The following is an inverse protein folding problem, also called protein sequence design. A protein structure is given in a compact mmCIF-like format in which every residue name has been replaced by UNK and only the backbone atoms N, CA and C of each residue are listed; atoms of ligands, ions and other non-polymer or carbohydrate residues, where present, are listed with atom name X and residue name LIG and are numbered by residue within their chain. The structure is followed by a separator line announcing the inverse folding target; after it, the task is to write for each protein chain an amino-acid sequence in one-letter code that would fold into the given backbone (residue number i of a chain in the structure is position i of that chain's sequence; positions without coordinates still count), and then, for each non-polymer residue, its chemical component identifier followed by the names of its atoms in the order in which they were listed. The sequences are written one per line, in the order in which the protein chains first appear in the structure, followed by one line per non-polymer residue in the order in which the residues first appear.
data_IF_273280470385
#
_entry.id   IF_273280470385
#
_cell.length_a   1.000
_cell.length_b   1.000
_cell.length_c   1.000
_cell.angle_alpha   90.00
_cell.angle_beta   90.00
_cell.angle_gamma   90.00
#
_symmetry.space_group_name_H-M   'P 1'
#
loop_
_entity.id
_entity.type
_entity.pdbx_description
1 polymer ?
#
# COMPACT_ATOMS: atom_id res chain seq x y z
N UNK A 1 6.80 -17.12 26.71
CA UNK A 1 7.21 -15.46 26.79
C UNK A 1 5.56 -15.00 27.86
N UNK A 2 4.54 -15.15 26.75
CA UNK A 2 3.25 -14.33 27.38
C UNK A 2 2.75 -14.58 28.96
N UNK A 3 3.41 -16.05 29.49
CA UNK A 3 3.03 -16.42 30.50
C UNK A 3 3.55 -15.66 31.84
N UNK A 4 4.65 -15.20 31.42
CA UNK A 4 5.48 -14.36 32.14
C UNK A 4 5.27 -13.67 32.65
N UNK A 5 4.76 -12.71 31.44
CA UNK A 5 4.52 -11.20 31.59
C UNK A 5 3.18 -10.92 32.56
N UNK A 6 1.97 -11.60 32.03
CA UNK A 6 1.17 -11.79 32.54
C UNK A 6 0.51 -11.91 34.42
N UNK A 7 1.87 -12.66 34.71
CA UNK A 7 2.33 -12.91 35.92
C UNK A 7 2.75 -11.98 36.89
N UNK A 8 3.51 -11.02 36.25
CA UNK A 8 4.50 -9.78 36.87
C UNK A 8 3.53 -8.94 36.78
N UNK A 9 2.31 -8.52 35.86
CA UNK A 9 1.56 -7.78 35.90
C UNK A 9 0.93 -7.54 36.92
N UNK A 10 0.21 -9.23 37.22
CA UNK A 10 -0.84 -9.48 38.62
C UNK A 10 -0.01 -8.78 39.94
N UNK A 11 1.12 -9.82 40.18
CA UNK A 11 1.81 -9.58 41.37
C UNK A 11 2.28 -8.02 41.45
N UNK A 12 2.14 -6.68 40.35
CA UNK A 12 2.19 -5.63 40.91
C UNK A 12 1.03 -4.78 40.95
N UNK A 13 -0.23 -5.34 40.40
CA UNK A 13 -1.30 -5.02 40.96
C UNK A 13 -1.76 -5.42 42.10
N UNK A 14 -1.51 -6.70 42.91
CA UNK A 14 -1.77 -6.74 44.38
C UNK A 14 -0.92 -6.27 45.52
N UNK A 15 0.53 -5.88 44.78
CA UNK A 15 1.28 -4.43 45.52
C UNK A 15 0.44 -3.44 45.63
N UNK A 16 0.05 -3.07 44.38
CA UNK A 16 -0.66 -1.64 44.32
C UNK A 16 -2.00 -1.74 45.40
N UNK A 17 -2.38 -2.91 45.40
CA UNK A 17 -4.02 -3.40 45.85
C UNK A 17 -3.84 -2.38 47.56
N UNK A 18 -4.44 -0.97 47.37
CA UNK A 18 -4.58 -0.58 48.83
C UNK A 18 -3.57 0.62 49.04
N UNK A 19 -2.87 1.10 47.96
CA UNK A 19 -1.88 2.57 47.91
C UNK A 19 -3.46 3.39 47.17
N UNK A 20 -3.67 4.33 48.04
CA UNK A 20 -4.91 5.53 47.47
C UNK A 20 -4.59 6.64 46.98
N UNK A 21 -2.90 6.46 46.74
CA UNK A 21 -2.24 7.43 46.29
C UNK A 21 -2.89 7.77 44.06
N UNK A 22 -2.72 8.71 44.06
CA UNK A 22 -3.34 9.58 42.37
C UNK A 22 -2.24 8.39 41.72
N UNK A 23 -1.07 8.00 41.70
CA UNK A 23 -0.12 7.67 40.88
C UNK A 23 -0.35 6.11 40.81
N UNK A 24 -0.54 5.72 41.60
CA UNK A 24 -1.05 4.22 42.25
C UNK A 24 -2.34 3.80 41.31
N UNK A 25 -3.33 4.38 41.65
CA UNK A 25 -4.84 4.10 41.10
C UNK A 25 -4.45 4.93 39.34
N UNK A 26 -3.90 5.12 39.23
CA UNK A 26 -3.37 5.73 37.45
C UNK A 26 -2.75 4.55 36.67
N UNK A 27 -1.52 3.83 37.92
CA UNK A 27 -0.70 2.90 36.83
C UNK A 27 -1.83 1.47 37.40
N UNK A 28 -2.04 1.19 38.16
CA UNK A 28 -3.36 0.04 38.25
C UNK A 28 -4.36 0.38 36.40
N UNK A 29 -5.04 1.50 36.56
CA UNK A 29 -6.03 1.47 35.54
C UNK A 29 -4.49 1.06 33.95
N UNK A 30 -3.45 1.50 34.23
CA UNK A 30 -2.94 1.50 32.76
C UNK A 30 -2.62 -0.03 32.70
N UNK A 31 -1.88 -0.98 33.59
CA UNK A 31 -1.69 -2.41 33.56
C UNK A 31 -2.64 -3.14 33.38
N UNK A 32 -4.41 -2.83 34.46
CA UNK A 32 -5.43 -3.64 33.53
C UNK A 32 -5.66 -3.74 31.98
N UNK A 33 -5.41 -2.79 31.35
CA UNK A 33 -5.74 -2.11 29.70
C UNK A 33 -4.50 -2.90 28.86
N UNK A 34 -3.26 -3.24 29.74
CA UNK A 34 -2.40 -3.56 29.13
C UNK A 34 -2.72 -5.68 29.46
N UNK A 35 -3.03 -5.94 30.81
CA UNK A 35 -3.18 -7.41 30.65
C UNK A 35 -4.32 -7.41 29.54
N UNK A 36 -5.77 -6.58 29.49
CA UNK A 36 -6.46 -6.50 28.46
C UNK A 36 -6.16 -6.84 26.94
N UNK A 37 -4.76 -6.55 26.14
CA UNK A 37 -4.20 -6.12 25.59
C UNK A 37 -3.14 -7.37 25.16
N UNK A 38 -2.88 -8.36 25.88
CA UNK A 38 -2.19 -9.25 26.01
C UNK A 38 -3.12 -10.48 25.92
N UNK A 39 -3.99 -10.21 26.30
CA UNK A 39 -5.51 -11.18 26.43
C UNK A 39 -6.24 -11.63 25.17
N UNK A 40 -6.48 -10.34 24.63
CA UNK A 40 -6.94 -10.54 22.95
C UNK A 40 -6.06 -10.86 22.08
N UNK A 41 -6.33 -11.98 21.42
CA UNK A 41 -5.73 -12.64 20.57
C UNK A 41 -5.48 -11.19 19.40
N UNK A 42 -4.41 -11.21 18.61
CA UNK A 42 -4.56 -10.12 17.69
C UNK A 42 -5.10 -10.91 16.39
N UNK A 43 -6.38 -10.35 15.76
CA UNK A 43 -7.04 -10.99 15.00
C UNK A 43 -6.04 -10.94 14.04
N UNK A 44 -5.37 -12.42 13.81
CA UNK A 44 -4.96 -12.68 12.06
C UNK A 44 -5.97 -12.25 10.91
N UNK A 45 -5.00 -11.44 10.32
CA UNK A 45 -5.62 -11.13 8.80
C UNK A 45 -6.05 -12.10 8.09
N UNK A 46 -7.46 -11.81 8.27
CA UNK A 46 -7.91 -13.30 7.10
C UNK A 46 -7.52 -12.90 5.67
N UNK A 47 -6.91 -14.34 5.61
CA UNK A 47 -6.81 -13.94 4.17
C UNK A 47 -7.79 -13.99 3.21
N UNK A 48 -8.38 -12.57 2.54
CA UNK A 48 -9.33 -12.70 1.35
C UNK A 48 -8.24 -12.58 -0.07
N UNK A 49 -8.86 -13.76 -0.70
CA UNK A 49 -8.53 -14.11 -2.08
C UNK A 49 -8.99 -13.42 -2.93
N UNK A 50 -7.43 -12.68 -3.89
CA UNK A 50 -7.84 -11.38 -4.58
C UNK A 50 -9.01 -11.84 -5.64
N UNK A 51 -9.59 -10.57 -5.54
CA UNK A 51 -10.42 -10.86 -6.82
C UNK A 51 -9.43 -10.86 -8.33
N UNK A 52 -9.81 -11.95 -8.49
CA UNK A 52 -8.98 -11.96 -10.27
C UNK A 52 -9.68 -11.44 -11.43
N UNK A 53 -11.18 -11.42 -11.42
CA UNK A 53 -11.78 -10.92 -12.22
C UNK A 53 -11.39 -9.18 -12.08
N UNK A 54 -11.76 -8.83 -11.10
CA UNK A 54 -11.74 -7.20 -11.23
C UNK A 54 -10.07 -7.00 -11.43
N UNK A 55 -9.22 -7.91 -10.86
CA UNK A 55 -7.80 -7.52 -11.30
C UNK A 55 -7.60 -7.36 -12.81
N UNK A 56 -7.98 -8.30 -13.46
CA UNK A 56 -7.82 -8.47 -14.78
C UNK A 56 -8.44 -7.20 -15.69
N UNK A 57 -10.04 -6.86 -15.36
CA UNK A 57 -10.86 -6.08 -15.59
C UNK A 57 -9.85 -4.66 -15.63
N UNK A 58 -9.44 -4.69 -14.28
CA UNK A 58 -8.22 -3.07 -14.39
C UNK A 58 -7.46 -3.10 -15.36
N UNK A 59 -6.64 -4.78 -15.50
CA UNK A 59 -5.28 -4.18 -16.02
C UNK A 59 -5.73 -4.39 -17.91
N UNK A 60 -6.61 -4.62 -18.22
CA UNK A 60 -7.51 -4.36 -19.23
C UNK A 60 -7.50 -2.96 -19.90
N UNK A 61 -8.88 -2.27 -18.97
CA UNK A 61 -9.23 -0.58 -18.41
C UNK A 61 -8.25 0.12 -19.40
N UNK A 62 -6.83 -0.10 -17.80
CA UNK A 62 -5.53 0.44 -18.00
C UNK A 62 -4.56 0.49 -19.22
N UNK A 63 -4.53 -0.70 -19.94
CA UNK A 63 -4.01 -1.13 -21.46
C UNK A 63 -4.74 -0.60 -22.64
N UNK A 64 -6.01 -0.28 -22.17
CA UNK A 64 -6.71 0.25 -23.39
C UNK A 64 -6.87 2.37 -23.24
N UNK A 65 -6.57 2.28 -21.73
CA UNK A 65 -6.14 4.14 -22.14
C UNK A 65 -4.55 4.27 -22.40
N UNK A 66 -3.35 3.29 -21.91
CA UNK A 66 -2.56 3.95 -22.77
C UNK A 66 -2.46 3.96 -24.13
N UNK A 67 -2.85 2.81 -25.03
CA UNK A 67 -2.79 2.39 -26.58
C UNK A 67 -3.63 4.19 -27.19
N UNK A 68 -5.01 4.52 -26.19
CA UNK A 68 -5.51 5.63 -26.46
C UNK A 68 -4.34 6.74 -26.73
N UNK A 69 -4.78 7.16 -25.57
CA UNK A 69 -3.50 8.12 -25.39
C UNK A 69 -2.25 8.19 -26.34
N UNK A 70 -1.61 7.17 -26.10
CA UNK A 70 -0.38 7.02 -27.56
C UNK A 70 -0.65 7.23 -29.16
N UNK A 71 -2.21 7.02 -28.84
CA UNK A 71 -2.79 7.34 -30.38
C UNK A 71 -2.40 8.71 -30.39
N UNK A 72 -3.39 9.22 -29.51
CA UNK A 72 -3.65 10.80 -29.85
C UNK A 72 -2.29 11.25 -29.67
N UNK A 73 -1.52 11.15 -29.11
CA UNK A 73 0.22 11.61 -28.73
C UNK A 73 0.34 11.41 -30.25
N UNK A 74 0.29 9.95 -31.07
CA UNK A 74 0.79 9.84 -32.11
C UNK A 74 0.32 10.79 -33.12
N UNK A 75 -0.77 11.09 -33.06
CA UNK A 75 -1.61 11.85 -34.57
C UNK A 75 -1.95 13.53 -33.96
N UNK A 76 -1.20 13.72 -32.53
CA UNK A 76 -0.96 15.69 -32.51
C UNK A 76 0.40 15.69 -33.04
N UNK A 77 1.78 15.10 -32.76
CA UNK A 77 2.84 15.39 -32.94
C UNK A 77 3.50 14.92 -34.69
N UNK A 78 3.78 15.19 -35.49
CA UNK A 78 3.77 13.98 -37.26
C UNK A 78 4.70 13.79 -36.77
N UNK A 79 6.11 14.88 -36.05
CA UNK A 79 7.53 13.64 -36.10
C UNK A 79 7.49 12.79 -35.23
N UNK A 80 6.45 12.42 -34.36
CA UNK A 80 6.31 10.88 -34.00
C UNK A 80 5.60 10.15 -34.94
N UNK A 81 4.66 10.51 -35.63
CA UNK A 81 3.91 9.78 -36.24
C UNK A 81 4.49 9.39 -37.46
N UNK A 82 5.67 9.80 -38.14
CA UNK A 82 6.73 9.07 -39.20
C UNK A 82 7.72 8.87 -38.68
N UNK A 83 8.00 9.08 -37.54
CA UNK A 83 9.46 8.17 -36.92
C UNK A 83 8.60 6.74 -36.33
N UNK A 84 7.33 6.58 -35.27
CA UNK A 84 7.41 5.35 -34.81
C UNK A 84 5.61 5.41 -34.86
N UNK A 85 5.70 3.82 -35.14
CA UNK A 85 4.19 2.83 -34.91
C UNK A 85 3.59 3.14 -33.62
N UNK A 86 2.12 3.07 -33.48
CA UNK A 86 1.41 3.27 -32.02
C UNK A 86 1.82 2.22 -31.61
N UNK A 87 2.34 0.91 -31.76
CA UNK A 87 2.55 -0.11 -31.27
C UNK A 87 4.14 -0.19 -30.73
N UNK A 88 5.14 0.37 -31.60
CA UNK A 88 6.58 1.08 -31.53
C UNK A 88 6.30 1.82 -29.86
N UNK A 89 5.35 2.89 -30.15
CA UNK A 89 5.29 4.28 -29.11
C UNK A 89 5.17 3.19 -27.21
N UNK A 90 3.80 2.29 -28.06
CA UNK A 90 3.43 0.87 -26.89
C UNK A 90 4.17 0.54 -26.22
N UNK A 91 5.00 0.00 -26.74
CA UNK A 91 6.65 -0.82 -26.25
C UNK A 91 7.37 0.29 -25.53
N UNK A 92 7.52 1.32 -26.44
CA UNK A 92 8.84 2.36 -25.61
C UNK A 92 7.90 2.91 -24.57
N UNK A 93 6.42 3.34 -24.28
CA UNK A 93 6.11 3.63 -22.95
C UNK A 93 6.14 2.79 -21.85
N UNK A 94 6.32 1.27 -21.96
CA UNK A 94 6.38 0.15 -20.72
C UNK A 94 8.29 0.22 -20.70
N UNK A 95 8.90 0.26 -21.73
CA UNK A 95 10.22 0.33 -21.48
C UNK A 95 10.75 1.48 -20.76
N UNK A 96 10.50 2.48 -20.67
CA UNK A 96 10.69 4.12 -20.40
C UNK A 96 10.30 3.81 -18.57
N UNK A 97 8.80 2.99 -18.27
CA UNK A 97 8.56 2.86 -17.15
C UNK A 97 8.87 1.44 -16.22
N UNK A 98 9.55 1.12 -16.97
CA UNK A 98 10.70 0.61 -16.06
C UNK A 98 12.20 0.70 -15.80
N UNK A 99 12.15 2.46 -17.09
CA UNK A 99 13.49 2.60 -16.44
C UNK A 99 14.49 2.45 -17.25
N UNK A 100 14.36 1.67 -18.70
CA UNK A 100 15.28 1.30 -20.10
C UNK A 100 15.04 2.88 -20.22
N UNK A 101 16.21 3.04 -21.20
CA UNK A 101 16.48 4.08 -22.40
C UNK A 101 15.56 3.41 -23.76
N UNK A 102 14.91 4.79 -23.90
CA UNK A 102 13.93 5.07 -25.33
C UNK A 102 13.99 6.15 -26.15
N UNK A 103 13.84 5.66 -26.92
CA UNK A 103 14.08 6.79 -28.35
C UNK A 103 13.10 7.84 -28.86
N UNK A 104 11.69 7.69 -27.95
CA UNK A 104 10.77 8.53 -27.66
C UNK A 104 11.34 9.71 -26.50
N UNK A 105 11.77 10.70 -27.13
CA UNK A 105 12.35 12.04 -25.68
C UNK A 105 10.67 12.29 -24.83
N UNK A 106 11.57 12.51 -23.49
CA UNK A 106 10.42 12.72 -22.22
C UNK A 106 9.29 14.12 -22.45
N UNK A 107 9.77 14.38 -23.25
CA UNK A 107 8.99 15.71 -23.31
C UNK A 107 7.42 15.43 -23.83
N UNK A 108 7.64 14.56 -24.65
CA UNK A 108 6.27 13.71 -25.46
C UNK A 108 5.65 13.35 -24.41
N UNK A 109 6.05 12.33 -23.47
CA UNK A 109 5.44 11.75 -22.54
C UNK A 109 4.52 12.70 -21.45
N UNK A 110 4.80 13.51 -21.30
CA UNK A 110 4.39 14.92 -20.61
C UNK A 110 2.90 15.44 -20.88
N UNK A 111 2.79 15.06 -21.86
CA UNK A 111 1.06 15.56 -22.26
C UNK A 111 0.33 15.86 -21.70
N UNK A 112 0.33 16.74 -21.02
CA UNK A 112 -1.00 17.26 -20.01
C UNK A 112 -2.50 16.77 -20.47
N UNK A 113 -3.03 15.79 -19.81
CA UNK A 113 -4.30 15.93 -20.41
C UNK A 113 -5.14 16.90 -19.56
#
# INVERSE_FOLDING_TARGET
MVSIELNKINAILEQLKGLHIKEAISLRKRLNKEKEKIAVPIPEPEFVAPDMNNANKRRSSFMKGVWNYLKLLRDTYPELREQFTSRQMFSQFFARRRGEDVDINDVFWQNPS
#
